data_IF_530737016815
#
_entry.id   IF_530737016815
#
_cell.length_a   1.000
_cell.length_b   1.000
_cell.length_c   1.000
_cell.angle_alpha   90.00
_cell.angle_beta   90.00
_cell.angle_gamma   90.00
#
_symmetry.space_group_name_H-M   'P 1'
#
loop_
_entity.id
_entity.type
_entity.pdbx_description
1 polymer ?
#
# COMPACT_ATOMS: atom_id res chain seq x y z
N UNK A 1 -51.26 18.84 -35.37
CA UNK A 1 -50.18 17.93 -35.15
C UNK A 1 -49.57 18.12 -34.11
N UNK A 2 -49.53 17.31 -32.71
CA UNK A 2 -48.90 17.97 -31.69
C UNK A 2 -47.59 16.71 -31.31
N UNK A 3 -46.57 17.62 -31.56
CA UNK A 3 -45.34 17.22 -30.97
C UNK A 3 -45.03 16.18 -29.75
N UNK A 4 -45.11 15.22 -29.13
CA UNK A 4 -44.80 14.53 -27.77
C UNK A 4 -43.02 14.48 -27.96
N UNK A 5 -43.00 15.60 -26.75
CA UNK A 5 -40.97 15.15 -26.60
C UNK A 5 -41.34 14.41 -25.44
N UNK A 6 -40.69 13.54 -25.89
CA UNK A 6 -40.18 12.57 -25.01
C UNK A 6 -38.92 12.78 -24.33
N UNK A 7 -38.90 13.37 -22.42
CA UNK A 7 -37.82 13.30 -22.10
C UNK A 7 -36.85 11.65 -21.60
N UNK A 8 -35.67 11.42 -22.14
CA UNK A 8 -34.79 10.52 -21.85
C UNK A 8 -34.36 11.21 -20.82
N UNK A 9 -34.76 10.30 -19.67
CA UNK A 9 -33.84 10.68 -18.11
C UNK A 9 -33.00 9.43 -17.64
N UNK A 10 -31.74 10.01 -18.26
CA UNK A 10 -30.31 9.23 -18.16
C UNK A 10 -30.18 9.05 -16.70
N UNK A 11 -30.44 7.63 -15.90
CA UNK A 11 -29.85 7.34 -14.78
C UNK A 11 -28.52 7.05 -14.44
N UNK A 12 -27.67 7.99 -14.23
CA UNK A 12 -26.10 8.01 -13.60
C UNK A 12 -26.29 6.90 -12.56
N UNK A 13 -25.69 5.70 -12.69
CA UNK A 13 -25.37 4.23 -11.46
C UNK A 13 -24.50 5.15 -11.28
N UNK A 14 -24.07 5.76 -10.15
CA UNK A 14 -23.09 5.62 -8.91
C UNK A 14 -22.83 4.46 -8.27
N UNK A 15 -21.87 4.03 -9.10
CA UNK A 15 -21.20 2.76 -8.60
C UNK A 15 -20.52 3.34 -7.11
N UNK A 16 -21.18 3.02 -6.29
CA UNK A 16 -20.19 2.95 -4.82
C UNK A 16 -19.68 2.19 -4.33
N UNK A 17 -17.84 2.20 -4.77
CA UNK A 17 -17.15 1.36 -3.77
C UNK A 17 -18.22 0.52 -2.43
N UNK A 18 -18.65 -0.53 -2.22
CA UNK A 18 -18.79 -1.33 -1.18
C UNK A 18 -17.53 -1.18 -0.60
N UNK A 19 -18.14 -1.06 0.96
CA UNK A 19 -17.21 -1.18 1.91
C UNK A 19 -17.39 -2.31 2.67
N UNK A 20 -16.44 -3.34 2.78
CA UNK A 20 -16.73 -4.87 2.97
C UNK A 20 -16.75 -4.25 4.64
N UNK A 21 -17.45 -4.01 5.63
CA UNK A 21 -17.78 -3.89 6.87
C UNK A 21 -18.32 -5.72 7.04
N UNK A 22 -17.22 -6.02 7.92
CA UNK A 22 -17.95 -7.33 8.36
C UNK A 22 -18.15 -7.05 9.59
N UNK A 23 -19.22 -7.24 10.13
CA UNK A 23 -20.07 -7.44 11.26
C UNK A 23 -19.84 -8.50 12.09
N UNK A 24 -19.38 -8.17 13.21
CA UNK A 24 -19.15 -9.40 14.28
C UNK A 24 -20.40 -9.59 14.98
N UNK A 25 -20.86 -10.70 15.51
CA UNK A 25 -21.65 -10.61 16.79
C UNK A 25 -21.35 -10.37 17.93
N UNK A 26 -22.09 -9.61 18.78
CA UNK A 26 -21.84 -8.72 20.21
C UNK A 26 -20.86 -7.63 19.85
N UNK A 27 -21.71 -6.51 18.87
CA UNK A 27 -20.96 -5.13 19.10
C UNK A 27 -19.88 -4.64 18.69
N UNK A 28 -19.09 -5.80 18.19
CA UNK A 28 -17.67 -5.30 17.28
C UNK A 28 -18.23 -4.82 15.91
N UNK A 29 -17.40 -3.57 15.50
CA UNK A 29 -17.25 -2.87 13.80
C UNK A 29 -15.90 -3.42 13.53
N UNK A 30 -16.12 -3.87 12.13
CA UNK A 30 -14.11 -3.91 11.77
C UNK A 30 -14.58 -3.50 9.93
N UNK A 31 -13.72 -2.21 10.33
CA UNK A 31 -13.92 -1.17 8.94
C UNK A 31 -12.25 -1.96 8.45
N UNK A 32 -12.62 -1.71 7.02
CA UNK A 32 -11.46 -2.37 5.79
C UNK A 32 -10.77 -0.97 5.97
N UNK A 33 -9.29 -1.40 6.00
CA UNK A 33 -8.13 -0.31 6.19
C UNK A 33 -8.37 -0.23 4.54
N UNK A 34 -8.29 1.13 3.94
CA UNK A 34 -8.09 1.07 2.32
C UNK A 34 -6.56 0.34 1.75
N UNK A 35 -6.61 -0.59 1.09
CA UNK A 35 -5.39 -0.56 0.62
C UNK A 35 -5.33 -0.17 -1.07
N UNK A 36 -4.25 1.14 -1.33
CA UNK A 36 -4.03 1.07 -2.83
C UNK A 36 -3.88 -0.25 -3.46
N UNK A 37 -4.83 -0.65 -4.25
CA UNK A 37 -4.35 -2.07 -4.96
C UNK A 37 -3.87 -3.18 -4.29
N UNK A 38 -4.99 -3.93 -4.32
CA UNK A 38 -5.66 -5.66 -3.14
C UNK A 38 -4.65 -6.57 -4.45
N UNK A 39 -4.65 -6.54 -5.14
CA UNK A 39 -3.60 -7.56 -5.72
C UNK A 39 -2.25 -7.01 -6.73
N UNK A 40 -2.05 -6.09 -6.55
CA UNK A 40 -0.65 -5.72 -7.09
C UNK A 40 0.11 -4.98 -6.13
N UNK A 41 1.36 -4.35 -6.28
CA UNK A 41 1.94 -3.41 -5.33
C UNK A 41 1.66 -2.37 -5.74
N UNK A 42 2.15 -1.31 -4.92
CA UNK A 42 2.21 0.03 -5.40
C UNK A 42 2.93 0.68 -6.66
N UNK A 43 3.54 0.09 -7.75
CA UNK A 43 4.02 0.13 -8.67
C UNK A 43 3.28 -0.67 -9.91
N UNK A 44 2.03 -1.18 -9.43
CA UNK A 44 1.10 -2.05 -10.14
C UNK A 44 1.38 -3.31 -10.64
N UNK A 45 2.71 -3.48 -10.42
CA UNK A 45 3.00 -5.01 -10.39
C UNK A 45 2.27 -6.25 -9.79
N UNK A 46 2.19 -7.54 -10.49
CA UNK A 46 1.86 -8.41 -10.01
C UNK A 46 2.64 -9.31 -9.10
N UNK A 47 2.12 -9.93 -8.07
CA UNK A 47 3.02 -10.71 -7.01
C UNK A 47 2.44 -11.64 -6.73
N UNK A 48 3.04 -12.55 -5.96
CA UNK A 48 2.85 -13.69 -5.27
C UNK A 48 3.54 -13.88 -4.08
N UNK A 49 2.56 -14.50 -3.27
CA UNK A 49 3.04 -14.77 -2.00
C UNK A 49 4.33 -15.87 -2.22
N UNK A 50 5.72 -15.76 -1.16
CA UNK A 50 6.27 -16.80 -1.60
C UNK A 50 5.74 -18.47 -1.26
N UNK A 51 6.65 -19.40 -1.71
CA UNK A 51 5.91 -20.51 -1.09
C UNK A 51 7.22 -20.88 0.15
N UNK A 52 6.67 -22.03 0.94
CA UNK A 52 7.03 -22.82 1.81
C UNK A 52 6.59 -22.54 3.20
N UNK A 53 7.02 -22.45 4.52
CA UNK A 53 6.56 -22.33 5.64
C UNK A 53 6.62 -21.03 5.99
N UNK A 54 5.39 -20.09 6.59
CA UNK A 54 5.24 -19.13 6.68
C UNK A 54 6.10 -17.98 7.57
N UNK A 55 7.18 -17.07 7.19
CA UNK A 55 7.36 -16.29 8.32
C UNK A 55 6.84 -14.80 8.22
N UNK A 56 6.46 -14.20 9.03
CA UNK A 56 5.40 -13.21 8.88
C UNK A 56 6.52 -12.34 10.11
N UNK A 57 7.15 -11.08 9.82
CA UNK A 57 7.17 -10.34 10.76
C UNK A 57 6.77 -8.68 10.90
N UNK A 58 6.16 -8.38 11.76
CA UNK A 58 5.61 -7.23 11.92
C UNK A 58 6.31 -6.18 12.41
N UNK A 59 6.53 -5.12 11.73
CA UNK A 59 7.58 -3.77 12.87
C UNK A 59 6.58 -2.71 12.86
N UNK A 60 6.91 -1.64 14.12
CA UNK A 60 6.86 -0.48 14.33
C UNK A 60 8.23 0.19 13.48
N UNK A 61 7.90 1.05 11.98
CA UNK A 61 9.09 1.96 11.72
C UNK A 61 8.89 3.33 11.95
N UNK A 62 9.78 3.76 12.25
CA UNK A 62 10.08 5.36 12.78
C UNK A 62 10.76 5.86 11.73
N UNK A 63 10.46 6.85 11.02
CA UNK A 63 12.20 7.44 10.13
C UNK A 63 12.02 8.84 10.56
N UNK A 64 13.01 9.05 11.37
CA UNK A 64 13.82 10.65 11.71
C UNK A 64 13.21 11.52 10.58
N UNK A 65 13.44 12.67 11.49
CA UNK A 65 13.65 13.84 10.56
C UNK A 65 14.69 14.08 9.23
N UNK A 66 14.64 13.89 8.31
CA UNK A 66 15.43 14.23 7.63
C UNK A 66 15.95 12.93 6.87
N UNK A 67 15.77 11.76 7.65
CA UNK A 67 16.27 10.63 7.20
C UNK A 67 15.69 9.64 6.02
N UNK A 68 16.84 8.97 5.22
CA UNK A 68 16.32 7.97 4.57
C UNK A 68 17.08 6.43 4.76
N UNK A 69 16.33 5.88 3.81
CA UNK A 69 16.78 4.33 3.82
C UNK A 69 17.81 4.37 2.94
N UNK A 70 18.72 3.44 3.12
CA UNK A 70 19.56 2.73 2.01
C UNK A 70 18.90 2.68 0.74
N UNK A 71 19.39 2.23 -0.50
CA UNK A 71 18.82 1.69 -1.79
C UNK A 71 18.81 -0.08 -1.52
N UNK A 72 17.43 -0.45 -1.53
CA UNK A 72 17.02 -1.49 -1.21
C UNK A 72 15.72 -1.90 -1.86
N UNK A 73 15.49 -3.90 -1.77
CA UNK A 73 14.18 -4.21 -2.47
C UNK A 73 13.73 -4.91 -1.34
N UNK A 74 12.82 -5.45 -1.72
CA UNK A 74 12.11 -6.77 -1.41
C UNK A 74 11.83 -7.54 -1.93
N UNK A 75 12.15 -8.76 -1.64
CA UNK A 75 11.58 -10.39 -2.63
C UNK A 75 10.48 -10.92 -1.92
N UNK A 76 10.04 -10.10 -0.64
CA UNK A 76 8.80 -10.76 -0.15
C UNK A 76 7.44 -9.72 -0.14
N UNK A 77 6.24 -9.98 -0.25
CA UNK A 77 5.39 -8.57 0.17
C UNK A 77 5.33 -8.43 1.07
N UNK A 78 5.75 -6.90 1.36
CA UNK A 78 5.44 -6.03 2.33
C UNK A 78 4.40 -4.85 2.33
N UNK A 79 3.60 -5.43 3.33
CA UNK A 79 2.52 -4.15 3.63
C UNK A 79 2.94 -3.19 4.59
N UNK A 80 2.45 -1.99 4.59
CA UNK A 80 3.05 -0.70 4.81
C UNK A 80 1.44 -0.48 5.20
N UNK A 81 1.48 0.01 6.57
CA UNK A 81 0.03 1.03 6.89
C UNK A 81 0.86 2.73 7.48
N UNK A 82 0.94 3.88 7.08
CA UNK A 82 1.16 4.76 7.49
C UNK A 82 0.08 5.39 8.90
N UNK A 83 0.95 5.31 9.81
CA UNK A 83 0.28 5.69 11.26
C UNK A 83 0.41 7.23 11.63
N UNK A 84 1.48 7.81 11.14
CA UNK A 84 1.86 8.78 11.53
C UNK A 84 2.49 10.08 10.15
N UNK A 85 2.49 11.20 10.09
CA UNK A 85 2.95 12.07 9.42
C UNK A 85 2.75 11.49 7.66
N UNK A 86 3.88 12.09 7.05
CA UNK A 86 3.99 11.71 5.78
C UNK A 86 5.49 11.41 5.74
N UNK A 87 5.67 10.61 4.51
CA UNK A 87 7.29 10.47 3.93
C UNK A 87 7.09 10.00 2.28
N UNK A 88 8.16 10.26 1.39
CA UNK A 88 8.22 9.76 0.11
C UNK A 88 9.29 8.98 -0.05
N UNK A 89 8.47 7.47 -0.98
CA UNK A 89 9.41 6.89 -1.90
C UNK A 89 10.13 7.16 -3.12
N UNK A 90 11.19 6.85 -3.21
CA UNK A 90 11.66 7.06 -4.48
C UNK A 90 12.16 5.71 -5.14
N UNK A 91 11.35 5.14 -6.40
CA UNK A 91 11.33 4.46 -7.30
C UNK A 91 12.77 4.67 -8.30
N UNK A 92 13.84 5.07 -8.51
CA UNK A 92 14.03 5.32 -9.62
C UNK A 92 13.52 5.90 -10.57
N UNK A 93 13.91 5.29 -11.72
CA UNK A 93 13.37 5.69 -13.39
C UNK A 93 11.35 5.67 -13.24
N UNK A 94 11.33 5.58 -12.39
CA UNK A 94 9.86 5.02 -11.56
C UNK A 94 9.43 5.96 -11.20
N UNK A 95 9.84 7.11 -10.55
CA UNK A 95 9.62 8.09 -9.76
C UNK A 95 9.76 8.24 -8.42
N UNK A 96 8.74 9.01 -8.18
CA UNK A 96 8.59 9.00 -6.30
C UNK A 96 7.12 8.87 -6.16
N UNK A 97 6.83 8.57 -5.24
CA UNK A 97 5.37 8.66 -4.50
C UNK A 97 5.47 8.87 -3.02
N UNK A 98 4.68 10.18 -2.36
CA UNK A 98 3.95 10.70 -0.92
C UNK A 98 3.20 9.17 -0.87
N UNK A 99 3.71 8.78 0.43
CA UNK A 99 3.01 8.08 1.39
C UNK A 99 2.57 8.71 2.56
N UNK A 100 0.92 9.49 2.60
CA UNK A 100 0.60 10.02 3.71
C UNK A 100 -0.02 9.09 4.70
N UNK A 101 -0.33 9.77 6.34
CA UNK A 101 -1.24 9.25 6.98
C UNK A 101 -2.55 8.92 6.25
N UNK A 102 -2.65 7.38 6.69
CA UNK A 102 -3.66 6.28 6.42
C UNK A 102 -4.31 5.53 5.03
N UNK A 103 -2.66 5.72 4.50
CA UNK A 103 -2.62 4.98 3.44
C UNK A 103 -1.90 3.82 3.57
N UNK A 104 -2.59 2.98 2.89
CA UNK A 104 -2.18 1.29 2.95
C UNK A 104 -1.61 0.86 1.59
N UNK A 105 -0.78 0.03 1.40
CA UNK A 105 -0.18 -0.41 0.42
C UNK A 105 0.49 -2.02 0.44
N UNK A 106 1.20 -2.62 -1.12
CA UNK A 106 2.02 -3.48 -0.80
C UNK A 106 2.84 -2.79 -1.23
N UNK A 107 4.12 -2.98 -0.63
CA UNK A 107 5.53 -1.52 -1.32
C UNK A 107 6.15 -2.64 -2.61
N UNK A 108 6.93 -1.86 -3.34
CA UNK A 108 7.52 -2.75 -4.46
C UNK A 108 8.32 -3.78 -4.73
N UNK A 109 7.49 -4.74 -4.98
CA UNK A 109 8.33 -6.19 -5.11
C UNK A 109 9.85 -6.10 -6.47
N UNK A 110 10.47 -6.54 -5.42
CA UNK A 110 12.06 -6.89 -6.70
C UNK A 110 11.93 -5.60 -7.38
N UNK A 111 11.82 -4.25 -6.79
CA UNK A 111 11.96 -3.21 -7.71
C UNK A 111 13.03 -2.07 -6.82
N UNK A 112 13.83 -1.67 -6.66
CA UNK A 112 15.27 -1.16 -5.85
C UNK A 112 14.17 0.42 -5.13
N UNK A 113 14.14 0.23 -4.55
CA UNK A 113 13.83 1.78 -4.11
C UNK A 113 14.09 2.15 -2.80
N UNK A 114 13.90 3.42 -2.16
CA UNK A 114 14.23 4.09 -0.70
C UNK A 114 13.49 5.22 -0.34
N UNK A 115 13.06 5.19 0.86
CA UNK A 115 12.23 5.82 1.55
C UNK A 115 12.92 6.88 2.12
N UNK A 116 12.58 8.53 2.07
CA UNK A 116 12.88 9.72 2.10
C UNK A 116 12.29 10.27 2.88
N UNK A 117 12.43 10.43 4.48
CA UNK A 117 11.46 11.26 5.36
C UNK A 117 11.67 12.80 4.97
N UNK A 118 10.81 13.88 5.24
CA UNK A 118 10.89 15.31 5.67
C UNK A 118 11.34 15.47 6.57
N UNK A 119 10.63 17.03 7.15
CA UNK A 119 10.78 17.76 8.51
C UNK A 119 10.32 17.28 9.64
N UNK A 120 9.30 16.52 9.51
CA UNK A 120 8.36 15.98 10.60
C UNK A 120 8.71 14.33 10.73
N UNK A 121 8.52 13.94 11.39
CA UNK A 121 9.01 12.12 12.25
C UNK A 121 7.71 11.96 11.36
N UNK A 122 7.69 10.42 10.62
CA UNK A 122 6.83 9.71 10.25
C UNK A 122 7.31 8.21 10.64
N UNK A 123 6.11 7.67 10.81
CA UNK A 123 5.75 6.29 11.76
C UNK A 123 4.73 5.77 10.76
N UNK A 124 5.15 3.93 10.19
CA UNK A 124 4.40 2.75 9.82
C UNK A 124 4.08 1.86 10.40
N UNK A 125 3.10 1.16 10.50
CA UNK A 125 3.15 -0.26 10.27
C UNK A 125 4.00 -0.97 9.49
N UNK A 126 4.43 -1.83 9.42
CA UNK A 126 4.85 -2.71 8.48
C UNK A 126 4.53 -4.07 8.37
N UNK A 127 4.45 -5.21 7.81
CA UNK A 127 4.67 -6.56 8.10
C UNK A 127 5.12 -7.28 6.71
N UNK A 128 6.43 -7.81 7.11
CA UNK A 128 6.79 -8.88 5.68
C UNK A 128 6.26 -9.88 5.70
N UNK A 129 5.80 -10.62 4.74
CA UNK A 129 5.18 -11.69 4.44
C UNK A 129 5.89 -12.84 3.49
N UNK A 130 6.73 -13.32 4.21
CA UNK A 130 7.86 -13.97 3.91
C UNK A 130 7.43 -15.75 4.35
N UNK A 131 8.64 -16.28 3.96
CA UNK A 131 8.76 -17.48 3.86
C UNK A 131 9.90 -18.11 5.13
N UNK A 132 10.21 -19.21 5.44
CA UNK A 132 11.79 -19.61 5.93
C UNK A 132 12.71 -19.54 5.19
N UNK A 133 13.69 -19.17 5.28
CA UNK A 133 14.62 -18.79 4.81
C UNK A 133 14.97 -17.89 3.06
N UNK A 134 13.93 -17.12 3.03
CA UNK A 134 13.43 -16.05 2.31
C UNK A 134 14.31 -14.72 2.78
N UNK A 135 15.09 -13.76 2.48
CA UNK A 135 15.52 -12.57 2.70
C UNK A 135 14.04 -11.36 2.74
N UNK A 136 13.75 -10.92 3.59
CA UNK A 136 12.70 -9.89 3.35
C UNK A 136 13.28 -8.97 2.83
N UNK A 137 14.80 -8.56 2.94
CA UNK A 137 15.20 -7.00 2.20
C UNK A 137 16.46 -7.44 1.32
N UNK A 138 16.72 -6.74 -0.06
CA UNK A 138 17.94 -6.80 -0.42
C UNK A 138 18.69 -5.76 -0.63
N UNK A 139 19.86 -5.11 -0.63
CA UNK A 139 20.59 -3.89 -1.04
C UNK A 139 20.54 -4.09 -2.73
N UNK A 140 20.38 -2.79 -3.04
CA UNK A 140 20.48 -2.70 -4.70
C UNK A 140 20.87 -1.01 -5.03
N UNK A 141 21.09 -1.71 -6.29
CA UNK A 141 21.09 0.39 -6.95
C UNK A 141 20.04 0.49 -7.75
N UNK A 142 20.03 1.38 -7.97
CA UNK A 142 18.82 2.50 -8.87
C UNK A 142 18.49 2.07 -10.26
N UNK A 143 17.78 1.66 -10.79
CA UNK A 143 17.65 1.18 -12.16
C UNK A 143 17.39 2.95 -12.95
#
# INVERSE_FOLDING_TARGET
MKYLAVSLFTLLACSGAQSMAHDYEGGITAELISIQHNSTDVLKQPFNYPQGIPNINPLNVTLGVHEETSWHKHSVPLWVYVTEGSFTVDYGSKGKKVMNKGMSYVEAMNWCHKGINGPQESKAIVVYMGAVSTANHLPCKPQ
#
